data_IF_816461112069
#
_entry.id   IF_816461112069
#
_cell.length_a   1.000
_cell.length_b   1.000
_cell.length_c   1.000
_cell.angle_alpha   90.00
_cell.angle_beta   90.00
_cell.angle_gamma   90.00
#
_symmetry.space_group_name_H-M   'P 1'
#
loop_
_entity.id
_entity.type
_entity.pdbx_description
1 polymer ?
#
# COMPACT_ATOMS: atom_id res chain seq x y z
N UNK A 1 -3.71 56.96 23.72
CA UNK A 1 -2.71 57.03 21.93
C UNK A 1 -2.01 55.37 22.33
N UNK A 2 -2.07 54.79 21.35
CA UNK A 2 -1.39 54.02 20.84
C UNK A 2 -0.91 52.74 20.97
N UNK A 3 -1.80 52.27 21.48
CA UNK A 3 -1.49 50.99 21.68
C UNK A 3 -1.83 49.73 21.20
N UNK A 4 -1.59 49.89 19.76
CA UNK A 4 -2.02 48.98 18.99
C UNK A 4 -1.27 47.92 18.42
N UNK A 5 0.03 47.44 18.86
CA UNK A 5 1.17 46.83 18.24
C UNK A 5 1.06 45.36 18.93
N UNK A 6 0.36 45.16 19.50
CA UNK A 6 1.40 44.25 20.56
C UNK A 6 0.09 42.98 20.03
N UNK A 7 -1.01 43.48 19.61
CA UNK A 7 -1.54 41.85 19.22
C UNK A 7 -1.39 41.37 17.73
N UNK A 8 -0.93 41.36 17.10
CA UNK A 8 -0.92 41.74 15.83
C UNK A 8 0.54 40.07 15.28
N UNK A 9 1.70 40.62 16.22
CA UNK A 9 2.51 39.75 16.50
C UNK A 9 2.31 37.89 17.11
N UNK A 10 1.44 38.19 17.78
CA UNK A 10 1.02 36.34 18.30
C UNK A 10 0.55 35.30 17.65
N UNK A 11 -0.63 36.66 16.87
CA UNK A 11 -1.34 35.83 15.72
C UNK A 11 -0.54 34.34 14.41
N UNK A 12 0.47 35.61 14.18
CA UNK A 12 1.38 35.27 13.17
C UNK A 12 2.35 34.16 13.38
N UNK A 13 2.59 33.91 14.97
CA UNK A 13 3.68 32.67 15.14
C UNK A 13 2.48 31.73 15.52
N UNK A 14 1.22 32.00 15.67
CA UNK A 14 0.69 30.85 15.97
C UNK A 14 -0.15 29.83 14.51
N UNK A 15 -0.13 30.58 13.75
CA UNK A 15 -0.15 30.28 12.30
C UNK A 15 1.30 29.14 11.90
N UNK A 16 2.02 29.99 12.28
CA UNK A 16 3.17 29.33 11.51
C UNK A 16 3.85 27.87 12.51
N UNK A 17 3.46 27.77 13.52
CA UNK A 17 3.39 26.77 14.33
C UNK A 17 2.37 25.33 13.81
N UNK A 18 1.24 25.96 13.41
CA UNK A 18 0.39 24.91 12.85
C UNK A 18 0.60 24.43 11.37
N UNK A 19 1.60 25.27 11.07
CA UNK A 19 1.57 24.25 9.23
C UNK A 19 2.81 23.57 9.46
N UNK A 20 3.90 23.85 10.67
CA UNK A 20 5.08 23.04 10.77
C UNK A 20 4.55 21.38 11.32
N UNK A 21 3.65 21.54 12.00
CA UNK A 21 2.90 20.43 12.42
C UNK A 21 1.48 19.91 11.62
N UNK A 22 1.50 20.45 10.37
CA UNK A 22 1.12 19.62 9.21
C UNK A 22 1.86 18.24 9.12
N UNK A 23 1.44 17.06 10.27
CA UNK A 23 1.59 16.16 10.24
C UNK A 23 1.00 15.12 9.12
N UNK A 24 1.62 15.64 7.79
CA UNK A 24 1.40 14.55 6.72
C UNK A 24 2.60 13.26 6.92
N UNK A 25 2.97 12.81 8.19
CA UNK A 25 3.51 12.25 8.71
C UNK A 25 2.76 11.04 9.09
N UNK A 26 1.89 11.44 9.86
CA UNK A 26 0.91 10.38 10.57
C UNK A 26 -0.22 9.70 9.41
N UNK A 27 0.04 9.68 8.11
CA UNK A 27 -0.80 8.86 7.39
C UNK A 27 0.02 8.60 6.25
N UNK A 28 1.30 8.39 6.31
CA UNK A 28 2.29 7.32 5.82
C UNK A 28 2.56 5.89 6.04
N UNK A 29 2.56 5.97 7.69
CA UNK A 29 2.56 4.56 8.08
C UNK A 29 1.32 4.05 9.05
N UNK A 30 0.33 3.78 7.94
CA UNK A 30 -1.23 2.84 8.34
C UNK A 30 -0.46 1.22 8.37
N UNK A 31 -1.08 0.61 9.47
CA UNK A 31 -1.04 -0.93 9.01
C UNK A 31 -0.91 -1.33 7.69
N UNK A 32 -2.11 -0.58 7.07
CA UNK A 32 -2.02 -1.44 5.33
C UNK A 32 -0.94 -1.16 4.24
N UNK A 33 -0.52 0.19 5.05
CA UNK A 33 0.91 0.96 3.98
C UNK A 33 1.93 0.00 4.55
N UNK A 34 2.34 -0.51 6.01
CA UNK A 34 3.29 -1.82 6.10
C UNK A 34 3.02 -2.97 5.37
N UNK A 35 1.53 -3.12 5.40
CA UNK A 35 2.01 -4.38 4.84
C UNK A 35 1.97 -4.78 3.22
N UNK A 36 1.54 -3.71 2.72
CA UNK A 36 1.71 -3.21 1.19
C UNK A 36 3.79 -3.17 0.92
N UNK A 37 4.15 -2.41 1.57
CA UNK A 37 5.03 -2.63 1.47
C UNK A 37 6.06 -3.69 1.75
N UNK A 38 5.60 -4.46 2.50
CA UNK A 38 6.29 -6.07 2.67
C UNK A 38 6.27 -6.43 1.39
N UNK A 39 4.83 -6.26 0.43
CA UNK A 39 4.71 -7.17 -0.35
C UNK A 39 5.78 -6.63 -1.55
N UNK A 40 6.20 -4.75 -1.88
CA UNK A 40 6.72 -4.51 -2.78
C UNK A 40 8.29 -4.68 -2.52
N UNK A 41 8.80 -4.97 -1.15
CA UNK A 41 9.79 -5.18 -0.71
C UNK A 41 10.63 -6.43 -1.25
N UNK A 42 9.73 -7.49 -1.14
CA UNK A 42 9.68 -9.17 -1.40
C UNK A 42 9.95 -9.18 -2.65
N UNK A 43 8.76 -8.09 -3.50
CA UNK A 43 9.08 -8.39 -5.04
C UNK A 43 10.20 -8.04 -5.62
N UNK A 44 10.78 -7.12 -4.71
CA UNK A 44 11.73 -6.17 -5.27
C UNK A 44 13.22 -7.14 -4.76
N UNK A 45 13.22 -7.84 -3.65
CA UNK A 45 13.87 -8.57 -3.71
C UNK A 45 14.05 -9.93 -4.72
N UNK A 46 13.26 -9.95 -5.08
CA UNK A 46 13.25 -11.08 -6.59
C UNK A 46 14.45 -11.19 -7.32
N UNK A 47 14.95 -9.48 -7.59
CA UNK A 47 15.96 -9.22 -8.61
C UNK A 47 17.36 -9.30 -8.14
N UNK A 48 17.39 -9.29 -6.67
CA UNK A 48 18.49 -10.15 -6.03
C UNK A 48 18.91 -11.32 -5.93
N UNK A 49 17.67 -12.56 -5.94
CA UNK A 49 17.32 -13.32 -5.39
C UNK A 49 18.32 -14.56 -6.31
N UNK A 50 19.44 -15.34 -5.52
CA UNK A 50 20.34 -16.06 -6.70
C UNK A 50 19.58 -17.47 -6.82
N UNK A 51 19.05 -18.16 -5.85
CA UNK A 51 18.34 -18.99 -5.76
C UNK A 51 17.00 -19.20 -5.93
N UNK A 52 16.34 -20.30 -6.55
CA UNK A 52 15.24 -20.50 -6.83
C UNK A 52 14.25 -20.72 -5.07
N UNK A 53 14.98 -21.30 -4.66
CA UNK A 53 14.44 -21.51 -3.15
C UNK A 53 14.65 -19.85 -2.24
N UNK A 54 15.25 -19.36 -2.61
CA UNK A 54 15.14 -17.67 -1.96
C UNK A 54 14.15 -16.92 -2.80
N UNK A 55 13.52 -17.20 -4.61
CA UNK A 55 12.66 -16.55 -4.76
C UNK A 55 11.23 -17.45 -4.15
N UNK A 56 11.18 -18.98 -3.73
CA UNK A 56 10.30 -19.14 -3.50
C UNK A 56 9.80 -18.04 -2.37
N UNK A 57 10.70 -18.48 -1.29
CA UNK A 57 10.84 -17.60 0.25
C UNK A 57 9.78 -15.96 0.08
N UNK A 58 10.52 -15.34 -1.17
CA UNK A 58 10.30 -14.24 -1.33
C UNK A 58 8.43 -14.49 -1.71
N UNK A 59 8.67 -15.25 -2.06
CA UNK A 59 6.81 -15.03 -3.04
C UNK A 59 5.78 -15.29 -1.99
N UNK A 60 6.45 -16.45 -0.90
CA UNK A 60 5.74 -16.68 0.00
C UNK A 60 5.68 -15.16 1.24
N UNK A 61 6.61 -14.70 1.53
CA UNK A 61 6.92 -13.62 2.56
C UNK A 61 5.74 -12.31 1.28
N UNK A 62 5.42 -12.29 0.48
CA UNK A 62 4.65 -11.57 -0.07
C UNK A 62 3.08 -11.97 0.07
N UNK A 63 3.05 -13.21 0.05
CA UNK A 63 1.54 -13.81 0.46
C UNK A 63 0.76 -13.53 1.70
N UNK A 64 1.44 -13.90 2.92
CA UNK A 64 1.25 -13.50 3.95
C UNK A 64 1.16 -12.21 4.34
N UNK A 65 1.75 -11.42 3.63
CA UNK A 65 1.80 -9.35 4.30
C UNK A 65 0.10 -9.46 3.05
N UNK A 66 0.22 -10.29 1.90
CA UNK A 66 -1.63 -9.56 0.96
C UNK A 66 -2.48 -10.21 1.65
N UNK A 67 -2.60 -11.69 2.20
CA UNK A 67 -3.08 -11.95 3.56
C UNK A 67 -3.33 -11.05 4.23
N UNK A 68 -2.72 -10.37 5.07
CA UNK A 68 -2.87 -9.79 6.51
C UNK A 68 -3.27 -8.24 5.77
N UNK A 69 -2.77 -7.54 4.94
CA UNK A 69 -3.77 -6.76 4.36
C UNK A 69 -5.26 -6.61 4.13
N UNK A 70 -5.71 -7.63 3.94
CA UNK A 70 -7.47 -7.84 4.33
C UNK A 70 -7.22 -7.72 5.35
N UNK A 71 -7.04 -7.94 7.01
CA UNK A 71 -7.43 -7.22 8.30
C UNK A 71 -7.68 -5.31 8.35
N UNK A 72 -7.46 -4.78 6.87
CA UNK A 72 -7.24 -3.47 6.93
C UNK A 72 -8.06 -2.81 5.85
N UNK A 73 -8.66 -1.51 5.98
CA UNK A 73 -9.00 -1.15 4.72
C UNK A 73 -8.74 0.56 4.32
N UNK A 74 -8.17 0.58 3.04
CA UNK A 74 -7.55 1.51 3.02
C UNK A 74 -8.19 2.99 3.65
N UNK A 75 -7.51 4.08 3.71
CA UNK A 75 -7.77 5.29 4.26
C UNK A 75 -8.80 5.95 3.77
N UNK A 76 -9.30 6.10 2.36
CA UNK A 76 -9.76 6.65 1.31
C UNK A 76 -11.35 6.33 1.94
N UNK A 77 -12.07 5.32 2.74
CA UNK A 77 -12.73 4.77 2.53
C UNK A 77 -13.86 5.54 4.33
N UNK A 78 -12.56 6.10 4.89
CA UNK A 78 -13.10 6.94 6.14
C UNK A 78 -13.70 7.75 6.40
N UNK A 79 -14.09 8.73 4.63
CA UNK A 79 -15.02 9.77 4.06
C UNK A 79 -16.03 8.81 3.81
N UNK A 80 -16.02 8.17 2.98
CA UNK A 80 -17.61 7.46 1.98
C UNK A 80 -18.42 7.43 2.94
N UNK A 81 -19.19 8.21 3.04
CA UNK A 81 -20.81 8.21 3.89
C UNK A 81 -21.95 7.44 3.17
N UNK A 82 -22.06 7.10 1.90
CA UNK A 82 -22.58 6.28 1.38
C UNK A 82 -22.71 4.45 1.37
N UNK A 83 -23.32 4.00 2.30
CA UNK A 83 -23.20 2.92 2.63
C UNK A 83 -23.23 1.63 1.41
N UNK A 84 -23.74 1.90 0.44
CA UNK A 84 -23.64 1.21 -0.62
C UNK A 84 -22.54 1.22 -1.79
N UNK A 85 -21.99 2.59 -1.39
CA UNK A 85 -20.46 2.97 -2.41
C UNK A 85 -19.65 2.27 -1.21
N UNK A 86 -19.44 2.91 0.10
CA UNK A 86 -18.72 1.81 0.81
C UNK A 86 -18.55 0.30 0.39
N UNK A 87 -20.00 -0.29 0.60
CA UNK A 87 -19.97 -1.67 0.56
C UNK A 87 -19.01 -1.98 -0.67
N UNK A 88 -19.56 -1.82 -2.05
CA UNK A 88 -19.10 -2.03 -3.19
C UNK A 88 -17.12 -1.99 -2.82
N UNK A 89 -16.61 -0.43 -3.04
CA UNK A 89 -15.44 0.04 -2.92
C UNK A 89 -15.07 -1.26 -1.83
N UNK A 90 -15.50 -1.91 -0.77
CA UNK A 90 -15.04 -2.61 0.61
C UNK A 90 -15.01 -4.07 -0.75
N UNK A 91 -15.47 -4.65 -1.31
CA UNK A 91 -15.64 -5.32 -2.24
C UNK A 91 -14.59 -6.12 -3.14
N UNK A 92 -14.81 -4.55 -3.87
CA UNK A 92 -13.93 -4.52 -4.83
C UNK A 92 -12.26 -4.30 -4.41
N UNK A 93 -11.97 -3.86 -3.40
CA UNK A 93 -10.68 -4.08 -2.72
C UNK A 93 -10.52 -4.86 -2.20
N UNK A 94 -11.34 -5.90 -2.06
CA UNK A 94 -10.96 -7.26 -1.49
C UNK A 94 -10.55 -8.17 -2.26
N UNK A 95 -11.15 -8.08 -3.97
CA UNK A 95 -11.02 -9.16 -4.95
C UNK A 95 -10.01 -8.87 -5.55
N UNK A 96 -9.34 -6.92 -5.63
CA UNK A 96 -7.77 -6.95 -6.18
C UNK A 96 -6.73 -7.66 -5.31
N UNK A 97 -6.92 -7.57 -3.85
CA UNK A 97 -6.52 -8.48 -2.99
C UNK A 97 -6.69 -9.76 -3.22
N UNK A 98 -7.13 -10.41 -3.86
CA UNK A 98 -7.63 -11.68 -3.87
C UNK A 98 -6.91 -12.23 -5.14
N UNK A 99 -7.16 -11.26 -5.82
CA UNK A 99 -5.90 -11.53 -7.20
C UNK A 99 -4.58 -11.28 -7.58
N UNK A 100 -4.37 -10.56 -6.17
CA UNK A 100 -2.67 -9.96 -5.99
C UNK A 100 -2.41 -11.27 -5.20
N UNK A 101 -2.98 -12.16 -4.35
CA UNK A 101 -2.59 -13.71 -3.91
C UNK A 101 -2.69 -14.42 -4.69
N UNK A 102 -3.82 -14.80 -5.47
CA UNK A 102 -3.28 -15.71 -6.50
C UNK A 102 -2.80 -15.87 -7.43
N UNK A 103 -2.07 -14.62 -7.91
CA UNK A 103 -0.84 -14.14 -8.90
C UNK A 103 0.10 -14.56 -8.14
N UNK A 104 0.37 -14.22 -6.94
CA UNK A 104 1.70 -14.82 -6.04
C UNK A 104 1.98 -16.36 -6.11
N UNK A 105 0.56 -16.91 -5.95
CA UNK A 105 0.65 -18.32 -5.31
C UNK A 105 0.91 -18.95 -6.87
N UNK A 106 0.62 -18.58 -8.23
CA UNK A 106 1.05 -18.58 -9.53
C UNK A 106 2.49 -18.42 -9.51
N UNK A 107 3.10 -17.65 -8.92
CA UNK A 107 4.64 -16.97 -9.41
C UNK A 107 5.39 -18.23 -8.25
N UNK A 108 4.79 -18.45 -7.20
CA UNK A 108 5.30 -19.47 -6.36
C UNK A 108 5.43 -20.78 -7.04
N UNK A 109 4.64 -21.13 -7.62
CA UNK A 109 4.62 -22.37 -8.41
C UNK A 109 5.73 -22.05 -10.16
N UNK A 110 5.27 -20.94 -10.43
CA UNK A 110 6.72 -20.97 -11.25
C UNK A 110 7.69 -21.12 -11.33
N UNK A 111 8.58 -20.72 -9.80
CA UNK A 111 9.50 -20.75 -9.17
C UNK A 111 10.20 -22.33 -8.69
N UNK A 112 8.90 -23.04 -8.44
CA UNK A 112 8.79 -24.51 -8.04
C UNK A 112 9.45 -25.11 -9.60
N UNK A 113 8.58 -24.61 -10.25
CA UNK A 113 8.91 -25.64 -11.63
C UNK A 113 10.01 -24.70 -12.47
N UNK A 114 10.75 -23.82 -11.88
CA UNK A 114 11.83 -23.53 -12.90
C UNK A 114 12.03 -22.65 -13.81
N UNK A 115 10.37 -22.07 -14.20
CA UNK A 115 9.98 -21.62 -15.25
C UNK A 115 10.06 -20.04 -15.16
N UNK A 116 11.38 -19.64 -15.67
CA UNK A 116 11.11 -18.58 -15.29
C UNK A 116 10.93 -17.29 -16.26
N UNK A 117 10.88 -17.52 -17.64
CA UNK A 117 9.63 -17.04 -18.43
C UNK A 117 7.74 -16.84 -17.73
N UNK A 118 7.87 -18.06 -17.52
CA UNK A 118 6.43 -18.01 -16.71
C UNK A 118 6.20 -17.10 -15.23
N UNK A 119 7.22 -16.85 -14.99
CA UNK A 119 7.72 -16.21 -13.52
C UNK A 119 7.55 -14.48 -13.75
N UNK A 120 8.48 -14.20 -15.04
CA UNK A 120 8.44 -12.71 -15.97
C UNK A 120 6.92 -11.81 -16.08
N UNK A 121 5.65 -13.48 -16.79
CA UNK A 121 4.67 -12.93 -16.86
C UNK A 121 3.90 -12.52 -15.82
N UNK A 122 4.31 -13.41 -14.59
CA UNK A 122 3.12 -13.55 -13.87
C UNK A 122 3.86 -12.18 -12.62
N UNK A 123 5.14 -11.16 -12.70
CA UNK A 123 5.64 -10.37 -12.12
C UNK A 123 4.91 -9.40 -13.08
N UNK A 124 5.01 -9.24 -14.24
CA UNK A 124 4.07 -8.38 -15.02
C UNK A 124 2.84 -7.88 -14.61
N UNK A 125 1.94 -9.13 -14.81
CA UNK A 125 0.59 -9.22 -14.12
C UNK A 125 0.25 -8.43 -12.62
N UNK A 126 1.19 -8.70 -11.83
CA UNK A 126 1.69 -8.18 -10.67
C UNK A 126 1.52 -6.41 -10.42
N UNK A 127 2.58 -5.95 -11.31
CA UNK A 127 2.69 -4.41 -11.97
C UNK A 127 1.26 -4.08 -12.09
N UNK A 128 0.93 -4.36 -12.46
CA UNK A 128 -0.32 -3.74 -13.15
C UNK A 128 -1.45 -4.00 -12.04
N UNK A 129 -1.97 -5.01 -11.24
CA UNK A 129 -2.46 -5.13 -10.34
C UNK A 129 -2.20 -4.22 -9.15
N UNK A 130 -0.98 -3.94 -8.82
CA UNK A 130 -0.37 -3.00 -8.14
C UNK A 130 -1.06 -1.40 -8.55
N UNK A 131 -0.66 -1.04 -9.83
CA UNK A 131 -1.02 0.27 -10.28
C UNK A 131 -2.66 0.42 -10.43
N UNK A 132 -3.58 -0.61 -11.15
CA UNK A 132 -4.93 -0.58 -10.67
C UNK A 132 -5.47 -0.17 -9.29
N UNK A 133 -4.50 -0.77 -8.10
CA UNK A 133 -5.12 -0.40 -6.51
C UNK A 133 -4.39 0.46 -5.98
N UNK A 134 -3.29 1.33 -6.73
CA UNK A 134 -2.82 2.33 -6.56
C UNK A 134 -4.08 3.33 -7.12
N UNK A 135 -3.85 3.61 -8.33
CA UNK A 135 -5.00 3.93 -9.23
C UNK A 135 -6.63 4.29 -7.80
N UNK A 136 -7.16 3.26 -7.90
CA UNK A 136 -8.43 3.48 -7.04
C UNK A 136 -8.42 3.19 -5.49
N UNK A 137 -7.31 3.35 -5.10
CA UNK A 137 -7.45 3.53 -3.26
C UNK A 137 -6.46 4.34 -2.40
N UNK A 138 -5.58 4.65 -3.23
CA UNK A 138 -4.25 5.78 -2.87
C UNK A 138 -5.01 6.98 -3.13
N UNK A 139 -4.61 7.83 -2.16
CA UNK A 139 -4.56 9.80 -2.78
C UNK A 139 -3.57 10.52 -3.63
#
# INVERSE_FOLDING_TARGET
MKLHFSIKSLAIAAVMGFSIISPSYADDETPLTQEMDKVSSSLKGLRKAETFADKIKLAQDAQKATLKSLEYLPAIFKDVKDAKALAKGTADYKRLIGLTYAALCELELAFIAEDEAKADEIVDKLKELKKEGHREYTE
#
